data_IF_347241494603
#
_entry.id   IF_347241494603
#
_cell.length_a   1.000
_cell.length_b   1.000
_cell.length_c   1.000
_cell.angle_alpha   90.00
_cell.angle_beta   90.00
_cell.angle_gamma   90.00
#
_symmetry.space_group_name_H-M   'P 1'
#
loop_
_entity.id
_entity.type
_entity.pdbx_description
1 polymer ?
#
# COMPACT_ATOMS: atom_id res chain seq x y z
N UNK A 1 -88.58 23.22 10.43
CA UNK A 1 -87.41 24.02 9.86
C UNK A 1 -86.31 24.85 11.38
N UNK A 2 -86.05 24.18 11.65
CA UNK A 2 -85.23 25.16 13.21
C UNK A 2 -83.63 25.20 12.60
N UNK A 3 -83.46 26.20 12.07
CA UNK A 3 -81.82 27.21 11.95
C UNK A 3 -81.19 27.06 13.10
N UNK A 4 -80.49 26.07 13.18
CA UNK A 4 -79.29 25.74 14.92
C UNK A 4 -78.44 27.04 14.56
N UNK A 5 -78.90 27.90 15.50
CA UNK A 5 -78.01 28.93 15.79
C UNK A 5 -76.85 28.83 15.78
N UNK A 6 -75.78 29.55 15.21
CA UNK A 6 -74.01 29.99 14.79
C UNK A 6 -73.98 29.84 16.24
N UNK A 7 -72.65 28.90 16.61
CA UNK A 7 -72.33 28.72 17.55
C UNK A 7 -71.08 30.36 17.98
N UNK A 8 -70.89 30.79 19.12
CA UNK A 8 -70.06 32.02 19.22
C UNK A 8 -68.97 31.78 18.81
N UNK A 9 -68.01 32.68 17.72
CA UNK A 9 -66.83 32.50 17.93
C UNK A 9 -65.92 31.80 18.64
N UNK A 10 -66.11 32.37 19.84
CA UNK A 10 -64.99 32.04 21.33
C UNK A 10 -65.14 30.47 21.24
N UNK A 11 -66.61 29.84 21.42
CA UNK A 11 -66.56 28.43 21.82
C UNK A 11 -66.26 27.72 20.44
N UNK A 12 -66.14 28.11 19.27
CA UNK A 12 -65.37 27.31 18.05
C UNK A 12 -64.07 27.50 18.26
N UNK A 13 -63.42 28.83 18.73
CA UNK A 13 -62.01 28.82 18.86
C UNK A 13 -61.36 27.91 20.08
N UNK A 14 -62.28 28.07 21.27
CA UNK A 14 -61.81 26.86 22.42
C UNK A 14 -62.03 25.52 21.96
N UNK A 15 -63.03 24.81 20.69
CA UNK A 15 -62.66 24.17 20.33
C UNK A 15 -61.61 23.38 19.85
N UNK A 16 -61.26 24.55 18.74
CA UNK A 16 -60.07 24.05 17.62
C UNK A 16 -58.57 24.08 18.55
N UNK A 17 -58.26 25.17 19.68
CA UNK A 17 -57.57 25.04 20.32
C UNK A 17 -57.57 23.41 21.27
N UNK A 18 -58.87 23.28 22.02
CA UNK A 18 -58.57 21.47 22.78
C UNK A 18 -58.45 20.74 21.19
N UNK A 19 -59.09 20.54 20.36
CA UNK A 19 -58.94 19.82 19.36
C UNK A 19 -57.23 19.71 18.48
N UNK A 20 -56.48 21.07 18.82
CA UNK A 20 -55.21 20.93 18.63
C UNK A 20 -54.74 20.73 19.34
N UNK A 21 -54.69 20.85 20.80
CA UNK A 21 -54.13 20.36 21.91
C UNK A 21 -54.36 18.85 22.19
N UNK A 22 -55.29 17.97 21.94
CA UNK A 22 -55.32 16.72 21.62
C UNK A 22 -54.73 15.93 20.40
N UNK A 23 -54.77 16.76 19.60
CA UNK A 23 -54.13 16.32 18.40
C UNK A 23 -52.66 16.05 18.17
N UNK A 24 -52.17 17.04 19.27
CA UNK A 24 -50.49 17.46 19.33
C UNK A 24 -49.97 16.39 20.61
N UNK A 25 -51.31 15.97 20.93
CA UNK A 25 -50.48 15.24 22.98
C UNK A 25 -51.66 13.85 22.62
N UNK A 26 -52.08 13.52 21.53
CA UNK A 26 -52.48 11.76 21.12
C UNK A 26 -51.47 11.48 20.25
N UNK A 27 -51.19 12.83 18.91
CA UNK A 27 -50.10 11.83 18.01
C UNK A 27 -48.68 11.35 18.68
N UNK A 28 -48.84 10.09 18.96
CA UNK A 28 -47.09 10.19 19.29
C UNK A 28 -46.36 10.78 18.16
N UNK A 29 -45.49 11.85 18.56
CA UNK A 29 -44.52 12.22 17.67
C UNK A 29 -43.75 10.98 17.02
N UNK A 30 -44.09 10.33 16.41
CA UNK A 30 -44.04 8.99 15.56
C UNK A 30 -42.80 9.27 14.65
N UNK A 31 -42.08 9.86 15.01
CA UNK A 31 -40.42 9.64 14.40
C UNK A 31 -39.45 9.60 15.25
N UNK A 32 -39.66 10.25 16.42
CA UNK A 32 -38.86 9.96 17.77
C UNK A 32 -38.45 7.87 17.89
N UNK A 33 -39.52 7.40 17.92
CA UNK A 33 -39.14 5.53 17.58
C UNK A 33 -38.58 5.54 16.52
N UNK A 34 -38.91 5.78 15.46
CA UNK A 34 -38.02 5.26 14.29
C UNK A 34 -36.58 5.75 13.89
N UNK A 35 -36.39 7.13 14.86
CA UNK A 35 -35.03 7.26 15.58
C UNK A 35 -34.37 7.16 16.25
N UNK A 36 -35.04 6.45 17.31
CA UNK A 36 -34.09 5.52 18.41
C UNK A 36 -34.25 4.26 17.95
N UNK A 37 -34.85 3.54 16.84
CA UNK A 37 -33.80 2.26 16.13
C UNK A 37 -33.16 2.45 15.93
N UNK A 38 -32.08 2.16 16.20
CA UNK A 38 -30.88 1.71 15.50
C UNK A 38 -30.90 1.46 13.88
N UNK A 39 -31.12 2.00 12.89
CA UNK A 39 -31.39 1.31 11.06
C UNK A 39 -30.37 0.78 11.00
N UNK A 40 -29.69 -0.09 11.40
CA UNK A 40 -28.48 -0.35 10.43
C UNK A 40 -29.30 -1.20 9.44
N UNK A 41 -28.74 -1.66 8.55
CA UNK A 41 -29.62 -2.45 7.24
C UNK A 41 -29.92 -4.03 7.25
N UNK A 42 -30.37 -4.44 7.01
CA UNK A 42 -30.78 -5.63 7.24
C UNK A 42 -29.73 -6.67 7.05
N UNK A 43 -29.45 -7.93 7.48
CA UNK A 43 -28.11 -8.75 7.22
C UNK A 43 -28.00 -9.03 6.00
N UNK A 44 -29.29 -9.40 5.03
CA UNK A 44 -29.37 -9.75 3.42
C UNK A 44 -28.79 -8.84 2.72
N UNK A 45 -29.25 -7.26 2.70
CA UNK A 45 -28.84 -6.34 2.17
C UNK A 45 -27.19 -6.08 2.76
N UNK A 46 -26.97 -6.28 3.97
CA UNK A 46 -24.81 -5.83 4.46
C UNK A 46 -24.76 -7.04 3.76
N UNK A 47 -25.06 -8.43 3.62
CA UNK A 47 -23.98 -9.27 2.68
C UNK A 47 -24.39 -8.96 1.31
N UNK A 48 -25.54 -8.68 0.49
CA UNK A 48 -25.27 -8.04 -0.81
C UNK A 48 -23.97 -7.02 -1.15
N UNK A 49 -24.01 -5.94 -0.15
CA UNK A 49 -23.49 -4.91 -0.24
C UNK A 49 -22.11 -5.67 -0.35
N UNK A 50 -21.15 -6.37 1.14
CA UNK A 50 -19.77 -7.07 0.61
C UNK A 50 -20.06 -7.62 -0.46
N UNK A 51 -21.02 -8.61 -0.88
CA UNK A 51 -20.71 -9.82 -2.18
C UNK A 51 -20.68 -8.30 -3.92
N UNK A 52 -21.00 -7.28 -3.51
CA UNK A 52 -20.78 -6.88 -4.20
C UNK A 52 -19.80 -6.03 -4.56
N UNK A 53 -19.27 -5.92 -3.89
CA UNK A 53 -17.84 -4.89 -3.91
C UNK A 53 -16.42 -5.94 -3.88
N UNK A 54 -17.00 -7.51 -3.27
CA UNK A 54 -15.74 -8.17 -3.65
C UNK A 54 -15.87 -8.99 -5.31
N UNK A 55 -17.22 -8.57 -5.78
CA UNK A 55 -17.17 -9.15 -7.38
C UNK A 55 -16.65 -8.00 -8.01
N UNK A 56 -16.95 -6.99 -8.18
CA UNK A 56 -16.53 -5.88 -9.04
C UNK A 56 -16.25 -4.79 -8.04
N UNK A 57 -15.17 -4.24 -7.64
CA UNK A 57 -14.50 -3.33 -6.80
C UNK A 57 -14.61 -1.84 -7.51
N UNK A 58 -14.17 -2.19 -8.56
CA UNK A 58 -14.23 -1.10 -10.15
C UNK A 58 -15.43 -0.21 -9.70
N UNK A 59 -16.49 -1.17 -10.34
CA UNK A 59 -17.20 -0.76 -10.25
C UNK A 59 -18.39 0.00 -9.27
N UNK A 60 -18.48 -0.79 -7.63
CA UNK A 60 -18.50 -0.52 -6.41
C UNK A 60 -17.88 0.25 -5.61
N UNK A 61 -17.11 1.31 -6.06
CA UNK A 61 -16.18 1.79 -5.55
C UNK A 61 -16.36 2.76 -4.17
N UNK A 62 -17.71 3.04 -4.16
CA UNK A 62 -18.61 3.87 -2.84
C UNK A 62 -19.54 3.44 -2.47
N UNK A 63 -19.55 3.41 -0.93
CA UNK A 63 -20.64 2.96 -0.25
C UNK A 63 -22.16 3.69 -0.42
N UNK A 64 -21.99 5.08 -1.38
CA UNK A 64 -23.35 5.57 -1.74
C UNK A 64 -23.90 5.38 -2.63
N UNK A 65 -22.75 4.93 -3.82
CA UNK A 65 -23.20 4.05 -4.56
C UNK A 65 -24.32 2.41 -4.73
N UNK A 66 -23.19 1.86 -3.59
CA UNK A 66 -24.22 0.41 -3.16
C UNK A 66 -25.53 0.60 -2.33
N UNK A 67 -25.13 1.74 -1.71
CA UNK A 67 -26.61 1.96 -0.61
C UNK A 67 -27.44 2.70 -1.40
N UNK A 68 -27.47 2.74 -2.35
CA UNK A 68 -28.60 3.13 -3.42
C UNK A 68 -29.35 2.42 -4.40
N UNK A 69 -28.25 1.37 -5.02
CA UNK A 69 -28.79 -0.05 -5.57
C UNK A 69 -29.60 -1.02 -4.12
N UNK A 70 -29.00 -0.61 -3.15
CA UNK A 70 -29.81 -1.40 -2.12
C UNK A 70 -30.89 -1.27 -1.56
N UNK A 71 -31.60 0.13 -2.01
CA UNK A 71 -32.67 1.76 -1.34
C UNK A 71 -32.38 1.54 -0.11
N UNK A 72 -31.52 1.70 0.54
CA UNK A 72 -30.83 1.95 2.01
C UNK A 72 -30.17 3.18 2.49
N UNK A 73 -29.97 3.57 3.17
CA UNK A 73 -28.81 4.66 3.86
C UNK A 73 -27.70 4.38 3.66
N UNK A 74 -26.55 5.49 3.60
CA UNK A 74 -25.43 5.01 3.63
C UNK A 74 -24.94 4.70 5.37
N UNK A 75 -25.30 5.03 6.33
CA UNK A 75 -25.44 5.14 7.40
C UNK A 75 -25.48 4.29 7.83
N UNK A 76 -26.66 3.88 7.66
CA UNK A 76 -27.40 2.29 8.15
C UNK A 76 -26.64 0.96 7.11
N UNK A 77 -25.90 1.18 6.52
CA UNK A 77 -25.34 0.01 5.59
C UNK A 77 -23.77 0.68 6.01
N UNK A 78 -23.58 1.42 6.35
CA UNK A 78 -22.04 1.44 7.12
C UNK A 78 -21.98 0.59 8.80
N UNK A 79 -23.43 0.85 9.42
CA UNK A 79 -23.25 0.31 10.63
C UNK A 79 -23.56 -1.18 10.25
N UNK A 80 -24.26 -1.67 9.78
CA UNK A 80 -24.38 -3.04 9.04
C UNK A 80 -23.22 -3.79 9.21
N UNK A 81 -22.46 -3.09 7.76
CA UNK A 81 -21.52 -3.88 7.89
C UNK A 81 -20.50 -3.58 9.03
N UNK A 82 -20.07 -2.62 9.86
CA UNK A 82 -18.89 -2.59 10.71
C UNK A 82 -19.55 -4.05 11.90
N UNK A 83 -20.81 -4.03 12.36
CA UNK A 83 -21.65 -4.95 12.98
C UNK A 83 -21.36 -5.89 12.42
N UNK A 84 -21.70 -6.45 11.19
CA UNK A 84 -21.36 -8.28 10.79
C UNK A 84 -19.65 -8.55 10.71
N UNK A 85 -19.06 -7.32 10.32
CA UNK A 85 -17.79 -8.30 10.21
C UNK A 85 -16.95 -7.83 10.84
N UNK A 86 -16.88 -6.71 11.92
CA UNK A 86 -15.88 -5.52 12.89
C UNK A 86 -15.02 -4.71 11.93
N UNK A 87 -15.24 -4.69 10.60
CA UNK A 87 -14.18 -3.46 9.65
C UNK A 87 -15.21 -2.35 9.00
N UNK A 88 -14.79 -1.65 9.02
CA UNK A 88 -15.63 -0.66 8.15
C UNK A 88 -15.71 -0.86 6.14
N UNK A 89 -16.17 0.20 6.04
CA UNK A 89 -16.32 0.21 4.18
C UNK A 89 -15.31 -0.24 3.44
N UNK A 90 -14.47 1.05 4.16
CA UNK A 90 -12.49 1.59 3.86
C UNK A 90 -12.22 0.04 3.98
N UNK A 91 -11.99 -0.68 4.68
CA UNK A 91 -11.11 -1.76 4.93
C UNK A 91 -11.63 -2.85 3.75
N UNK A 92 -13.09 -3.23 3.77
CA UNK A 92 -13.43 -4.17 3.02
C UNK A 92 -12.98 -4.11 1.57
N UNK A 93 -13.11 -2.39 1.12
CA UNK A 93 -13.14 -2.04 -0.12
C UNK A 93 -11.93 -2.26 -0.70
N UNK A 94 -10.91 -1.94 0.40
CA UNK A 94 -9.19 -1.95 0.41
C UNK A 94 -8.62 -3.34 -0.10
N UNK A 95 -9.38 -4.37 0.50
CA UNK A 95 -9.32 -5.86 1.03
C UNK A 95 -9.17 -6.47 -0.36
N UNK A 96 -10.78 -6.12 -0.86
CA UNK A 96 -11.35 -6.58 -2.03
C UNK A 96 -10.36 -6.14 -3.25
N UNK A 97 -10.16 -4.63 -3.45
CA UNK A 97 -9.11 -4.13 -4.84
C UNK A 97 -7.95 -4.48 -4.39
N UNK A 98 -7.34 -5.21 -3.24
CA UNK A 98 -6.00 -5.83 -3.15
C UNK A 98 -6.18 -7.41 -4.13
N UNK A 99 -7.36 -8.33 -2.81
CA UNK A 99 -7.52 -9.30 -3.72
C UNK A 99 -8.18 -9.81 -5.41
N UNK A 100 -8.43 -7.99 -5.80
CA UNK A 100 -8.87 -7.99 -7.75
C UNK A 100 -7.38 -7.99 -8.22
N UNK A 101 -6.40 -7.61 -7.14
CA UNK A 101 -5.01 -7.33 -8.15
C UNK A 101 -4.42 -8.50 -7.86
N UNK A 102 -4.35 -9.59 -6.87
CA UNK A 102 -3.72 -10.72 -6.92
C UNK A 102 -4.70 -11.71 -8.13
N UNK A 103 -5.69 -11.71 -8.02
CA UNK A 103 -6.44 -12.04 -9.63
C UNK A 103 -6.21 -11.85 -11.00
N UNK A 104 -5.90 -10.07 -10.82
CA UNK A 104 -5.81 -9.70 -12.25
C UNK A 104 -3.90 -9.90 -12.62
N UNK A 105 -3.29 -9.95 -11.48
CA UNK A 105 -1.46 -10.78 -11.11
C UNK A 105 -1.67 -12.49 -12.11
N UNK A 106 -2.63 -13.00 -11.36
CA UNK A 106 -2.89 -14.26 -11.84
C UNK A 106 -3.08 -15.18 -12.92
N UNK A 107 -4.43 -13.99 -13.57
CA UNK A 107 -4.81 -14.69 -14.42
C UNK A 107 -4.33 -13.81 -16.08
N UNK A 108 -4.43 -14.57 -17.18
CA UNK A 108 -4.06 -13.95 -18.21
C UNK A 108 -4.81 -13.27 -19.59
N UNK A 109 -5.07 -11.85 -18.63
CA UNK A 109 -4.95 -10.63 -18.94
C UNK A 109 -3.93 -9.90 -19.97
N UNK A 110 -4.28 -9.55 -21.13
CA UNK A 110 -3.08 -9.33 -21.54
C UNK A 110 -2.45 -7.21 -21.38
N UNK A 111 -2.85 -7.28 -20.11
CA UNK A 111 -2.79 -5.62 -19.22
C UNK A 111 -0.90 -6.12 -18.49
N UNK A 112 -0.10 -5.00 -19.13
CA UNK A 112 1.31 -5.04 -18.66
C UNK A 112 1.25 -4.95 -16.55
N UNK A 113 2.04 -5.68 -16.26
CA UNK A 113 2.07 -5.53 -14.44
C UNK A 113 1.53 -4.18 -14.11
N UNK A 114 2.04 -3.11 -14.68
CA UNK A 114 1.69 -1.80 -13.63
C UNK A 114 0.47 -1.82 -14.36
N UNK A 115 0.10 -1.44 -16.05
CA UNK A 115 -1.36 -1.28 -15.84
C UNK A 115 -2.60 -2.15 -15.07
N UNK A 116 -2.22 -3.66 -14.43
CA UNK A 116 -2.87 -4.07 -13.95
C UNK A 116 -3.03 -3.62 -12.45
N UNK A 117 -1.93 -3.16 -11.65
CA UNK A 117 -2.18 -2.19 -10.82
C UNK A 117 -3.15 -0.65 -11.02
N UNK A 118 -2.36 0.25 -11.68
CA UNK A 118 -3.42 1.22 -12.00
C UNK A 118 -4.71 1.41 -12.24
N UNK A 119 -5.30 0.13 -13.28
CA UNK A 119 -6.70 -0.30 -13.63
C UNK A 119 -7.37 -0.03 -12.00
N UNK A 120 -6.62 -0.74 -11.06
CA UNK A 120 -7.51 -0.96 -9.91
C UNK A 120 -7.14 0.27 -8.86
N UNK A 121 -6.59 1.08 -9.36
CA UNK A 121 -6.15 2.39 -8.08
C UNK A 121 -5.05 2.38 -7.49
N UNK A 122 -4.21 1.41 -8.09
CA UNK A 122 -2.98 0.99 -6.69
C UNK A 122 -1.82 2.19 -7.90
N UNK A 123 -1.04 2.22 -6.94
CA UNK A 123 0.07 2.72 -6.86
C UNK A 123 1.05 1.82 -6.49
N UNK A 124 2.43 1.40 -6.30
CA UNK A 124 3.45 0.48 -6.80
C UNK A 124 4.08 1.11 -5.43
N UNK A 125 3.43 1.30 -4.11
CA UNK A 125 4.40 1.64 -2.93
C UNK A 125 4.38 0.56 -1.79
N UNK A 126 5.64 1.18 -1.02
CA UNK A 126 6.24 0.68 0.28
C UNK A 126 4.84 -0.05 0.73
N UNK A 127 4.02 0.72 1.39
CA UNK A 127 3.05 0.15 2.01
C UNK A 127 1.68 -0.45 1.47
N UNK A 128 1.77 -0.92 -0.13
CA UNK A 128 0.92 -1.66 -0.80
C UNK A 128 1.56 -3.01 -0.82
N UNK A 129 2.77 -3.14 -1.22
CA UNK A 129 3.54 -3.82 -1.12
C UNK A 129 3.69 -4.88 0.27
N UNK A 130 3.74 -4.43 1.38
CA UNK A 130 3.50 -4.77 2.88
C UNK A 130 2.47 -5.40 3.21
N UNK A 131 1.38 -4.92 2.64
CA UNK A 131 -0.34 -4.93 2.95
C UNK A 131 -0.77 -6.54 1.87
N UNK A 132 -0.16 -6.55 0.59
CA UNK A 132 0.39 -7.58 -0.12
C UNK A 132 0.64 -8.91 0.56
N UNK A 133 2.21 -9.29 0.51
CA UNK A 133 2.66 -9.88 1.03
C UNK A 133 1.93 -10.60 2.27
N UNK A 134 2.32 -9.63 2.94
CA UNK A 134 0.93 -9.78 4.69
C UNK A 134 -0.13 -10.65 4.17
N UNK A 135 -0.70 -10.22 3.34
CA UNK A 135 -2.11 -10.71 2.96
C UNK A 135 -1.79 -12.40 2.02
N UNK A 136 -0.66 -12.34 0.85
CA UNK A 136 -1.14 -13.80 0.24
C UNK A 136 0.63 -14.23 0.11
N UNK A 137 1.21 -13.91 1.57
CA UNK A 137 2.67 -14.21 1.72
C UNK A 137 3.86 -14.24 0.66
N UNK A 138 3.11 -13.54 -0.56
CA UNK A 138 4.42 -13.56 -1.29
C UNK A 138 4.28 -12.27 -2.05
N UNK A 139 5.47 -11.51 -2.53
CA UNK A 139 5.14 -10.04 -3.37
C UNK A 139 4.25 -10.67 -4.42
N UNK A 140 3.50 -9.06 -5.15
CA UNK A 140 2.73 -8.82 -6.22
C UNK A 140 3.63 -9.71 -7.57
N UNK A 141 4.70 -9.40 -7.19
CA UNK A 141 5.87 -10.01 -8.26
C UNK A 141 5.58 -11.57 -8.45
N UNK A 142 5.80 -12.22 -7.51
CA UNK A 142 6.14 -13.91 -7.16
C UNK A 142 4.43 -14.38 -7.66
N UNK A 143 3.25 -13.28 -7.63
CA UNK A 143 1.94 -13.68 -8.30
C UNK A 143 1.85 -13.28 -9.94
N UNK A 144 2.66 -12.35 -10.36
CA UNK A 144 3.14 -12.55 -11.88
C UNK A 144 3.58 -13.32 -12.36
N UNK A 145 4.74 -13.81 -12.05
CA UNK A 145 5.52 -14.59 -12.71
C UNK A 145 4.50 -15.72 -13.03
N UNK A 146 3.87 -16.36 -12.44
CA UNK A 146 2.72 -17.30 -12.57
C UNK A 146 1.83 -17.55 -13.49
N UNK A 147 1.93 -15.89 -14.27
CA UNK A 147 0.54 -15.72 -15.52
C UNK A 147 1.46 -16.35 -16.41
N UNK A 148 0.64 -16.94 -17.22
CA UNK A 148 1.49 -17.32 -19.06
C UNK A 148 1.38 -15.93 -19.85
N UNK A 149 1.16 -14.54 -19.69
CA UNK A 149 1.62 -13.45 -20.83
C UNK A 149 3.03 -12.53 -19.42
N UNK A 150 3.24 -13.82 -18.32
CA UNK A 150 4.77 -13.00 -18.06
C UNK A 150 5.92 -13.36 -19.34
N UNK A 151 5.63 -14.29 -19.78
CA UNK A 151 6.49 -14.31 -21.51
C UNK A 151 6.46 -13.95 -22.52
N UNK A 152 5.06 -13.56 -22.91
CA UNK A 152 4.33 -12.82 -23.80
C UNK A 152 4.40 -11.23 -23.83
N UNK A 153 4.70 -10.76 -23.33
CA UNK A 153 5.15 -8.96 -23.19
C UNK A 153 6.75 -8.88 -23.18
N UNK A 154 7.54 -9.82 -24.57
CA UNK A 154 8.28 -9.87 -24.85
C UNK A 154 8.40 -9.13 -26.18
N UNK A 155 8.78 -8.12 -25.65
CA UNK A 155 9.59 -7.06 -26.78
C UNK A 155 10.83 -6.16 -25.45
N UNK A 156 11.30 -6.68 -24.99
CA UNK A 156 12.48 -5.77 -24.32
C UNK A 156 13.04 -5.45 -23.00
N UNK A 157 12.25 -5.85 -21.97
CA UNK A 157 12.57 -5.97 -20.72
C UNK A 157 12.41 -7.46 -19.76
N UNK A 158 13.65 -7.75 -19.15
CA UNK A 158 13.23 -8.29 -18.34
C UNK A 158 12.27 -8.42 -16.77
N UNK A 159 11.28 -9.05 -17.07
CA UNK A 159 10.05 -8.93 -15.58
C UNK A 159 11.13 -7.81 -14.24
N UNK A 160 10.37 -6.69 -14.13
CA UNK A 160 11.19 -5.57 -13.23
C UNK A 160 11.44 -6.62 -11.80
N UNK A 161 10.91 -7.30 -10.89
CA UNK A 161 10.44 -8.11 -10.09
C UNK A 161 12.15 -9.01 -10.03
N UNK A 162 12.33 -9.33 -11.08
CA UNK A 162 13.59 -10.59 -11.00
C UNK A 162 14.48 -9.88 -10.98
N UNK A 163 14.65 -9.22 -11.35
CA UNK A 163 15.65 -7.52 -11.81
C UNK A 163 15.25 -6.74 -10.89
N UNK A 164 14.29 -6.44 -9.64
CA UNK A 164 15.05 -6.21 -8.18
C UNK A 164 14.92 -7.44 -7.08
N UNK A 165 15.14 -8.58 -6.96
CA UNK A 165 15.54 -9.58 -6.46
C UNK A 165 16.94 -9.17 -5.67
N UNK A 166 17.02 -9.02 -4.84
CA UNK A 166 18.29 -8.48 -3.61
C UNK A 166 19.46 -9.37 -4.39
N UNK A 167 19.05 -10.59 -4.29
CA UNK A 167 20.18 -11.50 -5.11
C UNK A 167 20.88 -10.98 -6.20
N UNK A 168 19.46 -10.60 -7.46
CA UNK A 168 20.09 -10.35 -8.62
C UNK A 168 21.17 -8.88 -8.72
N UNK A 169 20.31 -7.87 -7.96
CA UNK A 169 20.66 -6.65 -7.58
C UNK A 169 22.42 -6.58 -7.24
N UNK A 170 22.38 -8.03 -6.29
CA UNK A 170 23.70 -8.04 -5.53
C UNK A 170 24.86 -8.45 -6.57
N UNK A 171 24.59 -9.89 -7.11
CA UNK A 171 25.23 -10.49 -8.08
C UNK A 171 25.58 -10.13 -9.04
N UNK A 172 25.27 -8.71 -9.81
CA UNK A 172 25.10 -7.41 -10.49
C UNK A 172 26.20 -6.79 -10.53
N UNK A 173 26.08 -5.90 -9.17
CA UNK A 173 27.05 -5.16 -8.24
C UNK A 173 27.91 -5.94 -8.42
N UNK A 174 28.16 -7.24 -7.88
CA UNK A 174 29.63 -7.65 -7.33
C UNK A 174 30.00 -8.04 -8.19
N UNK A 175 29.46 -8.37 -9.58
CA UNK A 175 30.21 -8.40 -10.53
C UNK A 175 30.40 -6.81 -11.50
N UNK A 176 30.34 -6.36 -11.29
CA UNK A 176 30.16 -5.08 -11.92
C UNK A 176 31.21 -4.06 -11.08
N UNK A 177 31.67 -4.43 -9.99
CA UNK A 177 32.66 -3.81 -8.98
C UNK A 177 34.05 -3.07 -9.47
N UNK A 178 34.52 -4.00 -10.72
CA UNK A 178 35.08 -3.52 -11.58
C UNK A 178 34.96 -2.55 -12.17
N UNK A 179 33.95 -1.92 -13.10
CA UNK A 179 33.59 -0.76 -13.34
C UNK A 179 32.25 -0.14 -12.43
N UNK A 180 32.42 1.56 -13.01
CA UNK A 180 31.93 2.62 -12.51
C UNK A 180 30.28 1.93 -13.18
N UNK A 181 29.65 1.62 -11.70
CA UNK A 181 27.91 1.64 -12.32
C UNK A 181 27.33 2.56 -11.79
N UNK A 182 26.75 3.22 -13.06
CA UNK A 182 25.73 4.22 -12.71
C UNK A 182 24.17 3.80 -12.34
N UNK A 183 23.51 5.17 -12.56
CA UNK A 183 21.60 5.06 -12.22
C UNK A 183 21.71 4.46 -13.63
N UNK A 184 21.89 4.69 -15.19
CA UNK A 184 21.57 3.55 -15.85
C UNK A 184 21.64 2.78 -16.41
N UNK A 185 22.91 1.86 -15.72
CA UNK A 185 22.84 0.65 -15.62
C UNK A 185 22.40 -0.16 -15.04
N UNK A 186 21.90 0.39 -13.72
CA UNK A 186 20.69 -0.39 -13.17
C UNK A 186 18.85 0.11 -13.90
N UNK A 187 19.15 0.97 -14.23
CA UNK A 187 17.71 0.96 -14.71
C UNK A 187 17.45 -0.08 -16.01
N UNK A 188 18.72 -0.25 -16.62
CA UNK A 188 18.59 -0.98 -17.51
C UNK A 188 18.71 -2.99 -17.02
N UNK A 189 19.58 -3.25 -16.00
CA UNK A 189 19.43 -4.33 -15.44
C UNK A 189 17.29 -4.77 -14.76
N UNK A 190 16.87 -2.98 -14.57
CA UNK A 190 15.20 -3.32 -13.97
C UNK A 190 14.65 -3.39 -15.49
N UNK A 191 15.11 -2.70 -16.49
CA UNK A 191 14.36 -2.49 -17.83
C UNK A 191 13.65 -1.49 -17.50
N UNK A 192 13.95 -0.14 -16.48
CA UNK A 192 12.99 0.52 -15.98
C UNK A 192 13.74 2.16 -16.34
N UNK A 193 12.97 3.16 -16.64
CA UNK A 193 13.84 4.21 -16.85
C UNK A 193 14.31 4.91 -15.63
N UNK A 194 14.94 5.93 -15.85
CA UNK A 194 15.80 6.26 -14.25
C UNK A 194 15.37 6.75 -13.10
N UNK A 195 13.98 7.73 -13.54
CA UNK A 195 13.47 8.15 -13.04
C UNK A 195 12.49 7.37 -11.73
N UNK A 196 12.08 6.18 -12.65
CA UNK A 196 11.25 5.17 -12.29
C UNK A 196 11.86 4.68 -11.59
N UNK A 197 12.97 3.69 -11.77
CA UNK A 197 14.21 3.04 -10.92
C UNK A 197 14.44 3.89 -9.33
N UNK A 198 14.42 4.93 -9.07
CA UNK A 198 14.36 5.45 -8.54
C UNK A 198 13.62 5.46 -7.19
N UNK A 199 12.52 5.88 -7.54
CA UNK A 199 11.40 5.80 -6.88
C UNK A 199 11.05 3.97 -6.43
N UNK A 200 11.12 3.34 -7.25
CA UNK A 200 10.84 1.99 -6.66
C UNK A 200 11.97 1.27 -5.93
N UNK A 201 13.20 1.63 -5.89
CA UNK A 201 14.72 1.09 -5.54
C UNK A 201 14.36 2.31 -4.20
N UNK A 202 13.92 3.07 -3.41
CA UNK A 202 13.88 3.73 -2.63
C UNK A 202 11.84 2.84 -1.67
N UNK A 203 11.22 2.71 -2.73
CA UNK A 203 10.15 1.60 -1.87
C UNK A 203 10.73 0.58 -1.27
N UNK A 204 11.65 -0.37 -2.03
CA UNK A 204 11.86 -1.74 -2.32
C UNK A 204 12.68 -1.83 -0.92
N UNK A 205 14.12 -0.88 -1.01
CA UNK A 205 15.02 -0.55 -0.36
C UNK A 205 15.49 0.30 1.11
N UNK A 206 14.87 1.06 0.39
CA UNK A 206 14.25 2.39 1.90
C UNK A 206 15.63 3.66 1.40
N UNK A 207 16.34 2.72 0.22
CA UNK A 207 17.70 3.33 -0.70
C UNK A 207 17.90 3.60 -1.86
N UNK A 208 18.21 5.14 -2.08
CA UNK A 208 18.38 5.35 -3.70
C UNK A 208 19.82 4.19 -4.06
N UNK A 209 19.32 3.76 -5.54
CA UNK A 209 19.91 2.72 -6.10
C UNK A 209 21.66 3.35 -6.08
N UNK A 210 21.79 4.15 -5.75
CA UNK A 210 23.59 4.57 -5.78
C UNK A 210 23.69 4.68 -4.69
N UNK A 211 22.71 4.70 -3.29
CA UNK A 211 23.23 4.42 -1.81
C UNK A 211 23.43 3.21 -1.64
N UNK A 212 22.55 2.19 -2.17
CA UNK A 212 22.31 0.66 -2.18
C UNK A 212 24.06 0.14 -2.49
N UNK A 213 24.35 0.63 -3.96
CA UNK A 213 25.43 0.18 -4.35
C UNK A 213 26.85 0.63 -3.78
N UNK A 214 26.75 1.75 -2.97
CA UNK A 214 27.73 2.63 -1.85
C UNK A 214 27.92 0.97 -0.65
N UNK A 215 26.77 1.00 -0.18
CA UNK A 215 26.25 -0.09 0.84
C UNK A 215 27.10 -1.56 0.53
N UNK A 216 26.45 -1.97 -0.88
CA UNK A 216 27.25 -2.81 -0.66
C UNK A 216 28.87 -2.84 -1.26
N UNK A 217 29.67 -2.11 -2.07
CA UNK A 217 30.79 -2.01 -1.80
C UNK A 217 31.32 -1.84 -0.54
N UNK A 218 31.20 -0.91 0.74
CA UNK A 218 31.48 -1.02 2.14
C UNK A 218 31.83 -2.75 2.43
N UNK A 219 30.69 -3.11 2.16
CA UNK A 219 30.08 -4.31 2.82
C UNK A 219 31.11 -5.90 2.43
N UNK A 220 31.55 -5.19 1.79
CA UNK A 220 33.07 -6.38 0.08
C UNK A 220 33.91 -5.90 0.79
N UNK A 221 34.41 -4.52 0.94
CA UNK A 221 35.41 -3.99 1.83
C UNK A 221 35.67 -4.36 2.63
N UNK A 222 34.79 -4.60 3.72
CA UNK A 222 34.80 -4.87 5.11
C UNK A 222 35.23 -6.05 5.80
N UNK A 223 34.60 -6.87 4.71
CA UNK A 223 34.89 -8.29 4.02
C UNK A 223 36.76 -8.89 3.96
N UNK A 224 36.68 -8.29 2.77
CA UNK A 224 37.95 -8.11 2.25
C UNK A 224 38.92 -7.68 3.34
N UNK A 225 38.65 -6.25 4.22
CA UNK A 225 39.98 -5.93 5.49
C UNK A 225 39.79 -7.18 6.27
N UNK A 226 38.99 -8.04 6.99
CA UNK A 226 38.99 -8.92 7.49
C UNK A 226 39.67 -10.02 7.09
N UNK A 227 39.54 -10.37 6.10
CA UNK A 227 39.58 -11.97 5.32
C UNK A 227 41.42 -11.80 4.99
N UNK A 228 41.84 -11.02 4.10
CA UNK A 228 42.57 -10.48 3.68
C UNK A 228 44.03 -9.83 3.63
N UNK A 229 45.03 -9.77 3.95
CA UNK A 229 46.33 -8.74 4.06
C UNK A 229 46.59 -7.91 2.97
N UNK A 230 45.59 -8.15 1.93
CA UNK A 230 45.67 -6.96 1.02
C UNK A 230 45.85 -5.34 1.19
N UNK A 231 46.52 -4.59 0.79
CA UNK A 231 46.75 -3.35 0.97
C UNK A 231 45.37 -2.36 1.22
N UNK A 232 44.80 -1.14 1.91
CA UNK A 232 43.58 -0.95 1.67
C UNK A 232 43.52 -0.26 0.72
N UNK A 233 44.96 0.38 -0.52
CA UNK A 233 44.41 0.80 -1.39
C UNK A 233 44.22 -0.13 -2.52
N UNK A 234 44.49 -1.23 -2.51
CA UNK A 234 44.33 -2.09 -3.33
C UNK A 234 42.64 -3.29 -3.40
N UNK A 235 42.29 -2.86 -2.10
CA UNK A 235 41.06 -3.24 -1.95
C UNK A 235 39.65 -2.46 -2.11
N UNK A 236 40.28 -0.71 -2.02
CA UNK A 236 40.35 0.47 -2.51
C UNK A 236 39.25 0.39 -3.99
N UNK A 237 40.37 -0.04 -4.83
CA UNK A 237 40.37 0.03 -6.08
C UNK A 237 39.45 -1.65 -6.82
N UNK A 238 39.50 -2.86 -5.95
CA UNK A 238 39.03 -3.96 -6.24
C UNK A 238 37.56 -3.88 -5.94
N UNK A 239 36.86 -3.02 -5.04
CA UNK A 239 35.40 -2.72 -4.49
C UNK A 239 35.21 -1.19 -5.36
N UNK A 240 35.74 -0.89 -6.43
CA UNK A 240 35.52 0.46 -7.06
C UNK A 240 35.21 1.96 -6.74
N UNK A 241 36.09 1.94 -5.97
CA UNK A 241 36.16 3.47 -4.85
C UNK A 241 37.38 3.91 -5.51
N UNK A 242 38.40 2.94 -6.33
CA UNK A 242 39.48 4.20 -7.30
C UNK A 242 40.58 4.76 -6.34
N UNK A 243 40.30 5.27 -5.16
CA UNK A 243 41.13 5.66 -4.00
C UNK A 243 40.64 5.28 -2.76
N UNK A 244 42.25 5.07 -1.89
CA UNK A 244 42.04 4.62 -0.29
C UNK A 244 41.43 6.21 0.27
N UNK A 245 41.20 7.20 -0.41
CA UNK A 245 40.58 8.02 0.51
C UNK A 245 39.34 8.22 0.66
N UNK A 246 38.48 7.99 -0.54
CA UNK A 246 37.37 7.96 -1.26
C UNK A 246 36.53 6.64 -0.26
N UNK A 247 37.21 5.36 0.04
CA UNK A 247 36.73 4.43 1.05
C UNK A 247 36.47 4.82 2.17
N UNK A 248 37.78 5.63 2.42
CA UNK A 248 38.23 6.17 3.69
C UNK A 248 36.68 6.91 4.34
N UNK A 249 36.49 8.05 3.43
CA UNK A 249 35.21 8.70 3.66
C UNK A 249 33.97 8.02 3.73
N UNK A 250 33.81 6.95 2.72
CA UNK A 250 32.79 6.19 2.62
C UNK A 250 32.47 5.45 3.99
N UNK A 251 33.77 4.57 4.04
CA UNK A 251 33.15 3.71 5.53
C UNK A 251 33.09 4.71 6.91
N UNK A 252 33.80 6.22 6.82
CA UNK A 252 33.26 6.92 7.97
C UNK A 252 31.80 7.13 8.13
N UNK A 253 31.53 7.43 7.06
CA UNK A 253 29.99 8.40 6.41
C UNK A 253 28.99 7.44 6.99
N UNK A 254 28.91 6.29 6.22
CA UNK A 254 28.40 4.94 6.35
C UNK A 254 28.06 3.88 7.70
N UNK A 255 29.33 3.56 7.77
CA UNK A 255 29.82 2.59 9.19
C UNK A 255 30.46 3.51 10.41
N UNK A 256 30.57 4.66 10.15
CA UNK A 256 31.11 5.10 11.61
C UNK A 256 32.70 5.03 11.67
N UNK A 257 32.98 4.28 10.94
CA UNK A 257 34.85 3.42 11.12
C UNK A 257 35.29 4.00 9.90
N UNK A 258 36.98 3.36 10.58
CA UNK A 258 37.90 3.68 9.33
C UNK A 258 38.28 2.08 8.52
N UNK A 259 39.04 1.95 7.71
CA UNK A 259 39.37 0.63 6.99
C UNK A 259 40.24 0.03 8.05
N UNK A 260 41.39 0.92 8.34
CA UNK A 260 41.97 0.48 9.55
C UNK A 260 41.70 -0.32 10.95
N UNK A 261 40.46 0.32 11.53
CA UNK A 261 39.65 0.15 12.76
C UNK A 261 39.21 -1.37 12.59
N UNK A 262 38.35 -1.15 11.09
CA UNK A 262 37.50 -2.58 10.76
C UNK A 262 38.67 -3.79 10.82
N UNK A 263 40.55 -3.63 10.16
CA UNK A 263 40.84 -4.60 9.91
C UNK A 263 41.66 -5.60 11.22
N UNK A 264 41.54 -4.05 12.41
CA UNK A 264 42.14 -4.50 13.83
C UNK A 264 40.98 -5.24 14.37
N UNK A 265 39.69 -5.20 13.98
CA UNK A 265 38.43 -6.17 14.72
C UNK A 265 37.71 -5.85 15.10
N UNK A 266 38.04 -4.75 15.51
CA UNK A 266 36.43 -3.81 16.20
C UNK A 266 35.50 -4.09 15.75
N UNK A 267 35.01 -4.71 15.29
CA UNK A 267 33.20 -4.04 14.73
C UNK A 267 32.75 -5.41 14.74
N UNK A 268 31.23 -5.86 15.50
CA UNK A 268 30.08 -6.49 14.58
C UNK A 268 29.63 -5.74 13.75
N UNK A 269 29.63 -6.40 12.51
CA UNK A 269 28.75 -5.82 11.26
C UNK A 269 26.99 -6.16 12.03
N UNK A 270 26.14 -5.01 11.78
CA UNK A 270 24.75 -5.56 11.89
C UNK A 270 24.45 -6.44 10.76
N UNK A 271 24.54 -7.96 11.42
CA UNK A 271 23.89 -8.91 10.71
C UNK A 271 22.45 -8.48 10.09
N UNK A 272 21.84 -8.43 8.81
CA UNK A 272 21.06 -7.85 8.02
C UNK A 272 20.02 -6.81 8.62
N UNK A 273 20.25 -5.70 7.68
CA UNK A 273 19.11 -5.32 6.77
C UNK A 273 18.12 -4.88 7.31
N UNK A 274 17.44 -4.91 9.00
CA UNK A 274 16.15 -4.22 8.67
C UNK A 274 16.41 -3.06 10.44
N UNK A 275 17.18 -2.76 10.78
CA UNK A 275 17.36 -2.15 12.12
C UNK A 275 18.09 -0.92 12.08
N UNK A 276 18.35 -0.17 11.10
CA UNK A 276 18.75 1.35 10.77
C UNK A 276 17.99 2.39 10.70
N UNK A 277 16.79 2.50 10.69
CA UNK A 277 15.82 3.45 10.38
C UNK A 277 15.16 4.34 11.54
N UNK A 278 16.11 4.59 12.54
CA UNK A 278 15.18 5.00 13.74
C UNK A 278 16.40 6.27 14.10
N UNK A 279 17.39 7.15 13.28
CA UNK A 279 18.21 8.12 14.09
C UNK A 279 18.33 8.86 12.95
N UNK A 280 17.79 9.23 11.55
CA UNK A 280 18.06 10.61 11.72
C UNK A 280 16.30 11.48 11.44
N UNK A 281 15.83 11.50 12.51
CA UNK A 281 14.49 13.03 12.72
C UNK A 281 14.67 13.34 13.46
N UNK A 282 15.72 14.06 13.92
CA UNK A 282 15.56 15.53 14.22
C UNK A 282 16.72 16.50 13.62
#
# INVERSE_FOLDING_TARGET
MMLAKPMPGQVVQVLIEHLFKILMTTHPNSHSQSLCLEHYADERRTYSAINMVKGDPMQWNTLGRIARELRCTTGALEKGIRRMTGLGFAEIFYEARLRAVNRALSVADNSSFVDALQTLGFSLSGRFVRDYIRRFGEPPSATYRRNPNANTAESGVPGVHDALCEHTINLFIDQSLHKPIGLADIAKLVGMREQDTIKVFRAYFAKTPMQYVITRRLERASWLLQNTSASIMSIAIDCGFGTQSYLTTAMKKYLGTTPRQVRIGGIKLPRSTTEAIEQDSE
#
